data_IF_902093601126
#
_entry.id   IF_902093601126
#
_cell.length_a   1.000
_cell.length_b   1.000
_cell.length_c   1.000
_cell.angle_alpha   90.00
_cell.angle_beta   90.00
_cell.angle_gamma   90.00
#
_symmetry.space_group_name_H-M   'P 1'
#
loop_
_entity.id
_entity.type
_entity.pdbx_description
1 polymer ?
#
# COMPACT_ATOMS: atom_id res chain seq x y z
N UNK A 1 -6.37 33.45 -34.02
CA UNK A 1 -6.07 32.34 -33.68
C UNK A 1 -5.76 31.50 -32.28
N UNK A 2 -4.83 31.98 -32.16
CA UNK A 2 -4.38 32.03 -30.17
C UNK A 2 -5.44 31.64 -29.21
N UNK A 3 -6.37 32.79 -29.56
CA UNK A 3 -7.42 33.00 -28.49
C UNK A 3 -8.22 31.85 -28.39
N UNK A 4 -9.00 31.41 -29.69
CA UNK A 4 -9.81 29.94 -29.92
C UNK A 4 -8.57 28.60 -29.23
N UNK A 5 -7.89 28.32 -29.02
CA UNK A 5 -7.21 27.70 -28.81
C UNK A 5 -7.12 27.45 -27.31
N UNK A 6 -6.68 28.44 -26.49
CA UNK A 6 -7.16 28.74 -25.21
C UNK A 6 -8.13 28.39 -24.75
N UNK A 7 -9.27 29.32 -25.41
CA UNK A 7 -10.70 28.74 -25.24
C UNK A 7 -11.08 27.02 -25.00
N UNK A 8 -10.57 26.20 -25.76
CA UNK A 8 -10.48 25.23 -26.46
C UNK A 8 -9.98 24.09 -25.29
N UNK A 9 -8.77 24.97 -24.58
CA UNK A 9 -7.53 24.10 -23.46
C UNK A 9 -8.49 24.61 -22.25
N UNK A 10 -9.17 25.47 -22.23
CA UNK A 10 -9.70 25.87 -20.66
C UNK A 10 -10.97 25.03 -20.38
N UNK A 11 -11.61 24.75 -21.70
CA UNK A 11 -12.85 24.12 -21.36
C UNK A 11 -12.87 22.87 -21.32
N UNK A 12 -11.65 21.85 -21.60
CA UNK A 12 -11.09 20.25 -21.50
C UNK A 12 -10.84 20.63 -19.98
N UNK A 13 -10.05 21.42 -19.84
CA UNK A 13 -9.84 21.21 -18.31
C UNK A 13 -11.00 21.34 -17.35
N UNK A 14 -12.14 22.40 -17.76
CA UNK A 14 -13.18 22.20 -16.96
C UNK A 14 -14.02 21.33 -16.60
N UNK A 15 -13.53 20.48 -18.45
CA UNK A 15 -15.14 19.31 -18.43
C UNK A 15 -13.69 18.07 -17.40
N UNK A 16 -12.80 18.10 -17.57
CA UNK A 16 -12.02 16.98 -16.65
C UNK A 16 -11.68 17.60 -15.18
N UNK A 17 -11.95 18.64 -15.07
CA UNK A 17 -12.38 19.08 -13.58
C UNK A 17 -13.91 18.79 -12.67
N UNK A 18 -14.49 18.91 -13.99
CA UNK A 18 -16.20 18.80 -13.45
C UNK A 18 -16.23 17.07 -13.59
N UNK A 19 -15.85 16.00 -14.50
CA UNK A 19 -15.46 14.80 -14.13
C UNK A 19 -14.57 14.13 -13.28
N UNK A 20 -13.55 14.83 -12.81
CA UNK A 20 -13.22 14.40 -11.59
C UNK A 20 -13.92 14.24 -10.19
N UNK A 21 -14.29 15.93 -10.38
CA UNK A 21 -15.37 15.99 -9.20
C UNK A 21 -16.13 15.03 -9.02
N UNK A 22 -17.24 14.59 -9.75
CA UNK A 22 -18.19 13.46 -9.96
C UNK A 22 -17.25 12.07 -9.42
N UNK A 23 -15.82 11.76 -9.93
CA UNK A 23 -15.54 10.62 -9.53
C UNK A 23 -14.72 10.96 -8.44
N UNK A 24 -14.39 11.91 -7.80
CA UNK A 24 -14.28 12.01 -6.08
C UNK A 24 -15.53 12.09 -5.16
N UNK A 25 -15.92 11.27 -4.73
CA UNK A 25 -16.64 11.68 -3.76
C UNK A 25 -15.93 11.95 -2.56
N UNK A 26 -15.27 13.78 -2.99
CA UNK A 26 -14.32 14.57 -1.98
C UNK A 26 -15.73 14.92 -1.01
N UNK A 27 -15.59 15.08 0.20
CA UNK A 27 -15.96 15.24 1.39
C UNK A 27 -16.42 16.93 0.74
N UNK A 28 -17.27 17.83 1.46
CA UNK A 28 -17.83 19.45 1.57
C UNK A 28 -16.26 20.03 2.11
N UNK A 29 -16.07 19.50 3.04
CA UNK A 29 -14.86 19.92 3.71
C UNK A 29 -13.25 20.00 2.83
N UNK A 30 -13.26 19.01 1.82
CA UNK A 30 -11.91 18.56 0.62
C UNK A 30 -12.27 19.56 -0.55
N UNK A 31 -13.11 19.83 -0.62
CA UNK A 31 -13.74 20.42 -2.36
C UNK A 31 -13.35 21.98 -1.35
N UNK A 32 -13.92 22.72 -0.13
CA UNK A 32 -13.44 23.60 0.04
C UNK A 32 -11.87 23.83 0.71
N UNK A 33 -11.45 22.72 0.70
CA UNK A 33 -9.66 22.72 1.23
C UNK A 33 -9.12 22.90 -0.25
N UNK A 34 -9.48 22.04 -1.10
CA UNK A 34 -8.77 22.20 -2.73
C UNK A 34 -8.92 23.82 -3.46
N UNK A 35 -10.19 24.55 -2.81
CA UNK A 35 -10.72 25.71 -3.58
C UNK A 35 -9.81 26.83 -2.71
N UNK A 36 -9.32 26.45 -1.52
CA UNK A 36 -8.88 27.47 -0.76
C UNK A 36 -7.42 27.70 -1.12
N UNK A 37 -6.81 26.51 -1.47
CA UNK A 37 -5.49 26.24 -2.13
C UNK A 37 -5.43 26.89 -3.41
N UNK A 38 -6.71 27.03 -4.03
CA UNK A 38 -6.49 27.60 -5.29
C UNK A 38 -6.72 29.26 -5.56
N UNK A 39 -7.06 29.61 -4.64
CA UNK A 39 -7.73 31.10 -4.29
C UNK A 39 -5.89 31.52 -3.30
N UNK A 40 -5.38 30.82 -2.98
CA UNK A 40 -4.05 31.02 -2.79
C UNK A 40 -2.87 31.71 -3.66
N UNK A 41 -3.36 31.23 -5.32
CA UNK A 41 -2.45 31.33 -6.37
C UNK A 41 -1.08 30.67 -6.42
N UNK A 42 -1.27 29.30 -5.72
CA UNK A 42 0.24 28.27 -5.34
C UNK A 42 1.04 28.74 -6.56
N UNK A 43 2.29 28.75 -6.76
CA UNK A 43 3.69 28.72 -8.03
C UNK A 43 3.35 26.92 -7.70
N UNK A 44 3.91 27.20 -9.52
CA UNK A 44 4.03 25.39 -9.66
C UNK A 44 4.80 24.31 -8.77
N UNK A 45 5.67 24.90 -7.94
CA UNK A 45 6.55 24.21 -7.22
C UNK A 45 5.74 23.89 -5.95
N UNK A 46 4.91 24.52 -5.48
CA UNK A 46 3.68 24.63 -4.29
C UNK A 46 2.61 23.59 -4.77
N UNK A 47 2.33 23.38 -5.95
CA UNK A 47 1.31 22.89 -6.64
C UNK A 47 1.60 21.05 -6.43
N UNK A 48 3.18 21.28 -6.93
CA UNK A 48 4.00 19.91 -7.22
C UNK A 48 3.97 19.44 -5.87
N UNK A 49 4.58 20.33 -4.68
CA UNK A 49 4.96 19.81 -3.41
C UNK A 49 3.82 19.39 -3.09
N UNK A 50 2.46 20.50 -2.79
CA UNK A 50 1.29 19.72 -2.62
C UNK A 50 0.98 18.11 -3.26
N UNK A 51 0.87 18.14 -4.57
CA UNK A 51 0.35 16.88 -5.13
C UNK A 51 1.51 15.71 -4.18
N UNK A 52 2.63 15.91 -4.16
CA UNK A 52 3.63 14.70 -3.71
C UNK A 52 3.14 14.17 -2.16
N UNK A 53 2.83 15.48 -1.21
CA UNK A 53 2.54 14.95 -0.12
C UNK A 53 1.10 14.53 -0.01
N UNK A 54 0.22 14.75 -0.94
CA UNK A 54 -1.31 14.04 -1.12
C UNK A 54 -0.82 12.46 -1.81
N UNK A 55 0.16 12.28 -2.45
CA UNK A 55 0.03 10.98 -2.92
C UNK A 55 1.12 10.00 -1.61
N UNK A 56 1.62 11.12 -1.10
CA UNK A 56 2.53 9.99 0.22
C UNK A 56 1.60 9.38 1.02
N UNK A 57 0.54 10.25 1.58
CA UNK A 57 -0.44 10.24 2.37
C UNK A 57 -1.62 9.22 2.02
N UNK A 58 -1.89 8.75 0.78
CA UNK A 58 -2.39 8.23 0.05
C UNK A 58 -2.42 6.64 0.28
N UNK A 59 -1.06 6.97 -0.38
CA UNK A 59 0.01 5.27 -0.39
C UNK A 59 0.12 4.88 0.81
N UNK A 60 0.94 5.75 2.46
CA UNK A 60 0.50 5.40 3.54
C UNK A 60 -0.71 4.53 4.03
N UNK A 61 -1.78 5.90 3.97
CA UNK A 61 -2.98 4.82 4.52
C UNK A 61 -3.25 3.42 3.69
N UNK A 62 -2.98 3.54 2.35
CA UNK A 62 -3.19 1.98 1.67
C UNK A 62 -2.29 1.00 2.42
N UNK A 63 -0.94 1.26 2.84
CA UNK A 63 -0.18 0.57 3.10
C UNK A 63 -0.40 0.04 4.71
N UNK A 64 -1.12 0.98 5.20
CA UNK A 64 -1.54 0.90 6.97
C UNK A 64 -2.40 -0.75 7.04
N UNK A 65 -4.14 -0.18 5.91
CA UNK A 65 -4.46 -0.92 5.69
C UNK A 65 -4.15 -2.67 5.43
N UNK A 66 -3.17 -2.91 4.39
CA UNK A 66 -2.78 -3.87 4.38
C UNK A 66 -2.29 -4.37 5.34
N UNK A 67 -1.27 -3.84 6.20
CA UNK A 67 -0.44 -4.14 7.65
C UNK A 67 -1.81 -4.78 8.40
N UNK A 68 -2.90 -4.08 8.40
CA UNK A 68 -3.88 -4.01 9.70
C UNK A 68 -4.39 -5.51 8.62
N UNK A 69 -4.73 -5.41 7.61
CA UNK A 69 -5.13 -6.81 7.03
C UNK A 69 -4.27 -8.38 7.95
N UNK A 70 -3.20 -7.71 6.96
CA UNK A 70 -1.75 -8.91 7.40
C UNK A 70 -1.51 -9.67 9.00
N UNK A 71 -1.72 -8.55 9.93
CA UNK A 71 -2.41 -8.61 11.62
C UNK A 71 -3.18 -9.27 12.13
N UNK A 72 -4.05 -8.86 11.54
CA UNK A 72 -5.68 -9.75 11.52
C UNK A 72 -5.70 -11.45 11.31
N UNK A 73 -5.11 -11.75 10.00
CA UNK A 73 -4.92 -12.58 9.70
C UNK A 73 -3.68 -13.31 10.20
N UNK A 74 -2.59 -12.94 10.84
CA UNK A 74 -2.05 -13.89 12.15
C UNK A 74 -2.66 -14.44 12.95
N UNK A 75 -3.59 -13.11 13.85
CA UNK A 75 -4.83 -13.98 14.85
C UNK A 75 -5.80 -14.67 14.50
N UNK A 76 -6.41 -14.67 13.35
CA UNK A 76 -7.35 -15.96 12.99
C UNK A 76 -6.74 -16.58 12.66
N UNK A 77 -4.97 -16.63 12.27
CA UNK A 77 -4.47 -18.57 11.56
C UNK A 77 -4.61 -18.26 10.06
N UNK A 78 -5.29 -17.31 9.55
CA UNK A 78 -5.79 -17.39 8.46
C UNK A 78 -5.28 -17.25 6.99
N UNK A 79 -4.27 -17.52 6.44
CA UNK A 79 -2.89 -17.42 5.81
C UNK A 79 -3.33 -16.82 4.33
N UNK A 80 -2.94 -15.52 3.74
CA UNK A 80 -2.90 -15.41 2.67
C UNK A 80 -2.66 -16.33 1.48
N UNK A 81 -3.72 -16.15 0.38
CA UNK A 81 -4.12 -17.01 -1.00
C UNK A 81 -1.89 -17.58 -1.65
N UNK A 82 -1.25 -16.24 -1.24
CA UNK A 82 -0.37 -16.63 -2.30
C UNK A 82 0.58 -17.91 -1.69
N UNK A 83 0.02 -18.19 -0.09
CA UNK A 83 0.67 -19.31 0.60
C UNK A 83 0.52 -20.44 0.10
N UNK A 84 -1.20 -20.41 -0.60
CA UNK A 84 -1.52 -22.01 -0.87
C UNK A 84 -0.51 -22.22 -1.80
N UNK A 85 0.07 -21.88 -2.59
CA UNK A 85 1.15 -22.71 -3.40
C UNK A 85 1.93 -23.21 -2.48
N UNK A 86 2.45 -23.55 -1.52
CA UNK A 86 3.56 -24.28 -0.47
C UNK A 86 2.30 -25.53 -0.08
N UNK A 87 0.98 -24.83 0.37
CA UNK A 87 -0.22 -26.48 0.57
C UNK A 87 -0.08 -27.19 -0.64
N UNK A 88 -0.08 -26.71 -2.20
CA UNK A 88 -0.42 -27.49 -3.22
C UNK A 88 0.41 -28.56 -3.80
N UNK A 89 1.88 -27.67 -3.35
CA UNK A 89 3.45 -28.45 -2.96
C UNK A 89 3.16 -29.72 -2.31
N UNK A 90 2.54 -29.44 -0.79
CA UNK A 90 2.78 -30.62 -0.27
C UNK A 90 1.92 -31.31 -0.30
N UNK A 91 0.34 -31.14 -0.85
CA UNK A 91 -0.44 -31.98 -1.68
C UNK A 91 -0.05 -33.28 -2.37
N UNK A 92 0.60 -32.64 -3.49
CA UNK A 92 1.43 -33.81 -4.36
C UNK A 92 2.33 -34.46 -3.60
N UNK A 93 3.34 -33.77 -2.72
CA UNK A 93 4.13 -34.75 -1.66
C UNK A 93 3.83 -35.46 -0.87
N UNK A 94 2.72 -35.52 -0.30
CA UNK A 94 1.58 -36.71 0.72
C UNK A 94 0.85 -37.68 -0.25
N UNK A 95 0.53 -37.09 -1.53
CA UNK A 95 0.04 -37.84 -2.65
C UNK A 95 0.91 -39.00 -2.67
N UNK A 96 2.13 -38.67 -3.19
CA UNK A 96 2.97 -39.56 -3.47
C UNK A 96 3.37 -40.33 -2.29
N UNK A 97 3.00 -40.04 -1.04
CA UNK A 97 3.79 -40.75 -0.13
C UNK A 97 2.49 -41.66 0.87
N UNK A 98 1.62 -41.58 0.37
CA UNK A 98 0.50 -42.21 0.45
C UNK A 98 0.79 -43.14 -0.14
N UNK A 99 0.62 -42.89 -2.05
CA UNK A 99 1.17 -44.34 -2.88
C UNK A 99 2.33 -45.16 -2.16
N UNK A 100 3.07 -44.31 -1.61
CA UNK A 100 4.07 -45.59 -0.95
C UNK A 100 4.09 -46.38 0.12
N UNK A 101 2.80 -45.74 0.83
CA UNK A 101 2.53 -46.74 2.00
C UNK A 101 1.68 -47.70 1.69
N UNK A 102 0.96 -48.18 0.15
CA UNK A 102 0.75 -49.63 -0.19
C UNK A 102 1.17 -50.28 -0.28
N UNK A 103 2.55 -49.92 -0.32
CA UNK A 103 3.36 -50.87 -0.40
C UNK A 103 4.74 -51.43 0.40
N UNK A 104 3.84 -51.30 1.92
CA UNK A 104 5.02 -51.46 2.95
C UNK A 104 4.00 -51.86 4.01
N UNK A 105 3.88 -53.17 4.58
CA UNK A 105 3.29 -53.88 5.36
C UNK A 105 3.93 -53.16 7.17
N UNK A 106 4.59 -52.71 7.37
CA UNK A 106 5.37 -52.54 8.63
C UNK A 106 4.49 -51.06 9.38
N UNK A 107 3.96 -51.37 10.39
CA UNK A 107 2.93 -50.32 11.26
C UNK A 107 4.36 -49.30 11.97
N UNK A 108 5.55 -49.76 12.15
CA UNK A 108 6.18 -48.83 12.85
C UNK A 108 7.03 -47.91 11.81
N UNK A 109 7.35 -48.79 10.42
CA UNK A 109 7.76 -47.38 9.48
C UNK A 109 5.88 -45.68 9.38
N UNK A 110 5.19 -46.78 9.41
CA UNK A 110 4.08 -45.85 8.92
C UNK A 110 3.90 -44.87 10.63
N UNK A 111 4.30 -45.25 12.09
CA UNK A 111 4.37 -44.47 12.72
C UNK A 111 5.32 -43.22 12.50
N UNK A 112 7.16 -43.76 12.16
CA UNK A 112 7.82 -43.01 12.23
C UNK A 112 7.77 -41.68 11.24
N UNK A 113 7.05 -41.68 10.30
CA UNK A 113 6.45 -41.49 9.19
C UNK A 113 5.18 -40.32 9.24
N UNK A 114 4.12 -40.37 9.83
CA UNK A 114 3.34 -40.01 10.46
C UNK A 114 4.12 -38.80 11.45
N UNK A 115 5.05 -38.85 12.43
CA UNK A 115 6.23 -38.04 12.78
C UNK A 115 6.88 -36.66 11.88
N UNK A 116 7.18 -37.51 11.13
CA UNK A 116 7.95 -37.07 10.08
C UNK A 116 7.14 -36.12 9.38
N UNK A 117 5.99 -36.36 8.62
CA UNK A 117 5.42 -35.38 8.24
C UNK A 117 4.32 -34.53 8.93
N UNK A 118 4.32 -34.58 10.49
CA UNK A 118 3.70 -33.81 11.13
C UNK A 118 4.69 -32.47 11.97
N UNK A 119 6.50 -33.51 12.01
CA UNK A 119 7.39 -31.98 12.13
C UNK A 119 7.81 -31.44 11.10
N UNK A 120 7.44 -31.89 9.90
CA UNK A 120 7.72 -31.26 8.70
C UNK A 120 6.57 -30.24 8.43
N UNK A 121 5.19 -30.08 9.10
CA UNK A 121 3.86 -29.55 8.62
C UNK A 121 4.10 -28.11 9.39
N UNK A 122 4.59 -28.73 10.65
CA UNK A 122 5.22 -27.48 12.02
C UNK A 122 6.26 -26.57 11.56
N UNK A 123 7.24 -27.22 10.94
CA UNK A 123 8.14 -26.41 10.34
C UNK A 123 7.78 -25.05 9.14
N UNK A 124 6.66 -25.74 8.31
CA UNK A 124 6.23 -24.75 7.22
C UNK A 124 4.81 -24.15 7.75
N UNK A 125 4.47 -24.15 8.68
CA UNK A 125 3.79 -23.44 9.44
C UNK A 125 4.81 -22.29 9.87
N UNK A 126 5.67 -22.39 10.69
CA UNK A 126 6.61 -21.30 10.83
C UNK A 126 6.78 -20.39 10.05
N UNK A 127 7.22 -21.26 8.54
CA UNK A 127 7.86 -20.31 7.61
C UNK A 127 6.75 -19.59 7.37
N UNK A 128 5.79 -19.89 7.22
CA UNK A 128 4.51 -19.22 6.87
C UNK A 128 4.33 -17.81 7.57
N UNK A 129 4.31 -17.94 8.94
CA UNK A 129 4.00 -16.82 10.10
C UNK A 129 5.50 -16.49 9.67
N UNK A 130 6.90 -16.62 9.87
CA UNK A 130 7.82 -15.72 9.45
C UNK A 130 7.78 -15.34 8.38
N UNK A 131 7.36 -15.06 7.31
CA UNK A 131 7.06 -15.04 5.95
C UNK A 131 6.30 -13.47 6.22
N UNK A 132 4.81 -13.63 7.18
CA UNK A 132 3.66 -12.38 7.33
C UNK A 132 4.65 -11.47 8.01
N UNK A 133 5.55 -12.01 9.19
CA UNK A 133 5.83 -11.24 10.00
C UNK A 133 7.02 -10.11 9.53
N UNK A 134 7.58 -10.77 8.40
CA UNK A 134 8.74 -10.09 7.52
C UNK A 134 8.01 -8.97 6.47
N UNK A 135 6.72 -9.15 5.84
CA UNK A 135 5.99 -8.93 5.33
C UNK A 135 5.14 -7.87 5.40
N UNK A 136 4.51 -7.41 7.31
CA UNK A 136 4.26 -6.45 8.09
C UNK A 136 5.39 -5.81 8.47
N UNK A 137 6.71 -6.39 8.70
CA UNK A 137 7.29 -4.98 8.98
C UNK A 137 8.63 -4.40 7.25
N UNK A 138 8.44 -5.10 6.40
CA UNK A 138 8.60 -4.34 5.45
C UNK A 138 7.18 -3.42 4.88
N UNK A 139 6.16 -3.93 5.06
CA UNK A 139 5.12 -2.88 5.10
C UNK A 139 5.64 -1.55 6.36
N UNK A 140 6.14 -1.72 7.37
CA UNK A 140 5.85 -0.41 8.24
C UNK A 140 6.82 0.43 7.69
N UNK A 141 8.47 -0.15 7.13
CA UNK A 141 8.72 0.09 6.45
C UNK A 141 8.73 1.21 5.58
N UNK A 142 7.53 0.80 4.83
CA UNK A 142 7.46 1.66 3.75
C UNK A 142 6.25 3.20 4.16
N UNK A 143 5.81 3.10 5.21
CA UNK A 143 4.99 3.80 5.96
C UNK A 143 5.83 4.67 6.18
N UNK A 144 6.97 4.55 7.32
CA UNK A 144 7.70 5.24 7.90
C UNK A 144 8.67 6.17 6.31
N UNK A 145 8.68 5.76 5.34
CA UNK A 145 8.82 6.14 4.30
C UNK A 145 8.45 7.51 3.79
N UNK A 146 7.09 6.92 3.58
CA UNK A 146 5.91 7.63 2.90
C UNK A 146 5.94 9.34 3.97
N UNK A 147 5.93 8.34 5.16
CA UNK A 147 6.04 9.71 6.43
C UNK A 147 7.08 10.72 6.30
N UNK A 148 8.22 10.37 5.97
CA UNK A 148 9.54 10.78 5.70
C UNK A 148 9.32 12.03 4.49
N UNK A 149 9.13 11.57 3.72
CA UNK A 149 8.31 12.15 2.33
C UNK A 149 7.38 13.24 2.44
N UNK A 150 6.37 13.08 3.12
CA UNK A 150 5.70 13.53 3.53
C UNK A 150 6.21 14.99 4.58
N UNK A 151 6.95 14.69 5.41
CA UNK A 151 7.72 15.94 5.71
C UNK A 151 8.70 16.63 5.44
N UNK A 152 9.83 16.20 4.26
CA UNK A 152 10.34 16.60 3.61
C UNK A 152 9.70 17.78 2.87
N UNK A 153 8.62 17.11 1.89
CA UNK A 153 7.81 17.93 1.54
C UNK A 153 7.23 19.27 1.97
N UNK A 154 6.25 18.85 3.01
CA UNK A 154 5.85 20.24 4.02
C UNK A 154 6.81 21.29 4.55
N UNK A 155 7.79 20.63 4.56
CA UNK A 155 8.57 21.26 5.08
C UNK A 155 9.43 22.69 3.88
N UNK A 156 9.70 21.95 2.56
CA UNK A 156 10.19 22.68 1.61
C UNK A 156 8.82 23.85 1.22
N UNK A 157 7.49 23.41 1.18
CA UNK A 157 6.46 24.64 1.29
C UNK A 157 6.15 25.91 2.13
N UNK A 158 6.93 25.50 3.56
CA UNK A 158 7.15 26.34 4.66
C UNK A 158 8.25 27.10 4.00
N UNK A 159 9.09 26.76 3.83
CA UNK A 159 10.39 28.09 3.37
C UNK A 159 10.41 28.73 2.11
N UNK A 160 9.06 27.36 1.13
CA UNK A 160 8.90 28.59 -0.12
C UNK A 160 8.10 29.98 -0.01
N UNK A 161 6.79 29.87 1.53
CA UNK A 161 5.46 30.48 1.95
C UNK A 161 6.94 31.04 2.77
N UNK A 162 7.69 31.26 3.35
CA UNK A 162 8.92 31.93 4.17
C UNK A 162 9.10 33.36 3.79
N UNK A 163 9.73 32.60 2.67
CA UNK A 163 10.28 33.75 1.41
C UNK A 163 9.19 34.34 0.85
N UNK A 164 8.36 33.54 0.41
CA UNK A 164 7.24 34.97 -0.18
C UNK A 164 6.96 36.17 0.56
N UNK A 165 6.67 36.04 1.80
CA UNK A 165 5.83 36.62 2.90
C UNK A 165 7.11 37.65 3.18
N UNK A 166 8.63 37.04 2.98
CA UNK A 166 9.68 38.03 3.23
C UNK A 166 9.84 39.25 2.17
N UNK A 167 9.50 38.63 1.05
CA UNK A 167 9.56 39.66 -0.38
C UNK A 167 8.46 40.82 -0.32
N UNK A 168 7.35 40.38 0.04
CA UNK A 168 6.11 40.96 -0.25
C UNK A 168 5.99 42.09 1.05
N UNK A 169 6.39 41.78 2.46
CA UNK A 169 6.99 42.84 3.29
C UNK A 169 7.85 43.73 3.06
N UNK A 170 8.85 43.48 1.86
CA UNK A 170 9.95 44.52 1.90
C UNK A 170 9.62 45.08 0.41
N UNK A 171 8.60 45.76 0.03
CA UNK A 171 7.85 46.24 -0.85
C UNK A 171 7.31 47.37 -0.61
#
# INVERSE_FOLDING_TARGET
MVTALVRKGKHKLKQQFEHNKKMLKLDSTDHRLVQHVYDLKPNKQQIRSIRNIWKAIQNKKQMEEQIEILKHRIHSNCLPPAFNLLDYTLDKIDKKLIQSKQSSANDNDNKQQAILNARRLKKIGRFKYDMLELSIAAGEDKVRYYDKIAKKEKKKLITITDKLKKQNSNS
#
